data_IF_504942998671
#
_entry.id   IF_504942998671
#
_cell.length_a   1.000
_cell.length_b   1.000
_cell.length_c   1.000
_cell.angle_alpha   90.00
_cell.angle_beta   90.00
_cell.angle_gamma   90.00
#
_symmetry.space_group_name_H-M   'P 1'
#
loop_
_entity.id
_entity.type
_entity.pdbx_description
1 polymer ?
#
# COMPACT_ATOMS: atom_id res chain seq x y z
N UNK A 1 -5.48 -10.52 -4.04
CA UNK A 1 -5.15 -10.02 -5.42
C UNK A 1 -3.47 -10.22 -5.74
N UNK A 2 -2.71 -9.81 -5.27
CA UNK A 2 -1.58 -10.07 -4.86
C UNK A 2 -0.83 -11.42 -5.78
N UNK A 3 -1.27 -12.52 -5.27
CA UNK A 3 -1.30 -13.70 -5.22
C UNK A 3 -1.38 -14.29 -6.95
N UNK A 4 -2.91 -13.63 -7.70
CA UNK A 4 -3.00 -13.60 -8.83
C UNK A 4 -2.43 -13.11 -9.82
N UNK A 5 -1.63 -12.01 -8.89
CA UNK A 5 -0.50 -10.48 -10.12
C UNK A 5 0.54 -11.39 -10.41
N UNK A 6 1.31 -12.63 -9.58
CA UNK A 6 2.46 -12.98 -9.60
C UNK A 6 2.33 -13.94 -10.91
N UNK A 7 1.81 -13.87 -12.05
CA UNK A 7 1.50 -14.21 -13.31
C UNK A 7 1.73 -13.84 -14.32
N UNK A 8 1.96 -11.96 -14.22
CA UNK A 8 1.85 -11.26 -14.79
C UNK A 8 2.81 -10.19 -14.20
N UNK A 9 3.38 -10.52 -13.19
CA UNK A 9 4.34 -9.25 -12.34
C UNK A 9 5.98 -9.28 -13.36
N UNK A 10 6.15 -8.57 -13.28
CA UNK A 10 8.05 -8.14 -13.94
C UNK A 10 8.68 -8.09 -12.76
N UNK A 11 8.41 -8.29 -11.95
CA UNK A 11 9.24 -7.59 -10.53
C UNK A 11 8.67 -8.44 -9.41
N UNK A 12 9.78 -7.66 -8.09
CA UNK A 12 9.06 -7.73 -7.21
C UNK A 12 7.98 -7.38 -6.80
N UNK A 13 6.99 -8.39 -5.76
CA UNK A 13 5.95 -7.58 -5.58
C UNK A 13 6.08 -7.64 -3.64
N UNK A 14 5.40 -6.53 -3.13
CA UNK A 14 5.41 -6.34 -1.92
C UNK A 14 4.17 -6.42 -1.55
N UNK A 15 4.22 -6.68 -0.17
CA UNK A 15 2.52 -6.47 0.30
C UNK A 15 3.11 -6.21 2.02
N UNK A 16 2.06 -5.09 2.19
CA UNK A 16 2.30 -4.60 3.16
C UNK A 16 1.28 -5.10 3.97
N UNK A 17 1.02 -4.90 5.17
CA UNK A 17 -0.39 -5.12 6.29
C UNK A 17 -0.06 -3.95 7.53
N UNK A 18 -0.69 -3.58 8.40
CA UNK A 18 -0.47 -2.76 9.58
C UNK A 18 -1.46 -3.98 10.87
N UNK A 19 -2.07 -5.19 10.28
CA UNK A 19 -2.77 -5.86 11.41
C UNK A 19 -1.55 -7.28 11.53
N UNK A 20 -1.87 -8.04 12.79
CA UNK A 20 -1.53 -9.20 13.29
C UNK A 20 -2.04 -10.29 12.95
N UNK A 21 -3.27 -10.09 11.72
CA UNK A 21 -4.16 -10.77 11.25
C UNK A 21 -3.85 -11.98 10.77
N UNK A 22 -4.00 -12.82 10.99
CA UNK A 22 -3.97 -14.83 10.55
C UNK A 22 -3.14 -15.23 8.67
N UNK A 23 -1.99 -15.94 9.27
CA UNK A 23 -1.37 -16.01 7.39
C UNK A 23 -2.41 -15.82 6.34
N UNK A 24 -2.23 -14.88 6.04
CA UNK A 24 -2.43 -15.10 4.59
C UNK A 24 -1.41 -15.68 3.96
N UNK A 25 -1.86 -17.08 3.10
CA UNK A 25 -1.27 -18.05 2.44
C UNK A 25 -0.70 -16.99 1.11
N UNK A 26 0.62 -15.94 1.21
CA UNK A 26 1.16 -15.63 0.23
C UNK A 26 1.92 -16.62 -0.16
N UNK A 27 2.13 -16.50 -1.53
CA UNK A 27 3.20 -17.30 -1.97
C UNK A 27 4.86 -16.61 -1.79
N UNK A 28 5.76 -17.43 -1.73
CA UNK A 28 6.92 -17.58 -1.17
C UNK A 28 7.81 -16.47 -1.88
N UNK A 29 6.73 -15.94 -3.39
CA UNK A 29 7.76 -15.05 -3.96
C UNK A 29 6.73 -13.62 -3.52
N UNK A 30 6.23 -13.24 -2.43
CA UNK A 30 5.85 -12.04 -2.23
C UNK A 30 6.46 -11.47 -1.15
N UNK A 31 7.25 -10.55 -1.11
CA UNK A 31 7.97 -9.78 0.13
C UNK A 31 6.79 -9.31 0.71
N UNK A 32 6.28 -9.99 2.34
CA UNK A 32 5.42 -9.95 2.82
C UNK A 32 6.44 -8.47 4.39
N UNK A 33 5.37 -7.68 4.57
CA UNK A 33 6.22 -6.60 5.31
C UNK A 33 4.81 -6.22 6.34
N UNK A 34 5.06 -6.53 7.93
CA UNK A 34 3.91 -5.87 9.02
C UNK A 34 4.40 -4.54 9.35
N UNK A 35 3.85 -3.59 8.48
CA UNK A 35 4.11 -2.36 8.99
C UNK A 35 4.32 -1.64 10.52
N UNK A 36 3.92 -2.41 11.63
CA UNK A 36 3.41 -2.01 12.66
C UNK A 36 4.96 -2.58 13.43
N UNK A 37 5.55 -3.70 13.21
CA UNK A 37 6.89 -4.37 13.54
C UNK A 37 8.21 -3.21 13.50
N UNK A 38 7.93 -2.17 12.36
CA UNK A 38 8.48 -1.09 12.43
C UNK A 38 8.15 0.52 13.20
N UNK A 39 7.29 -0.03 13.99
CA UNK A 39 6.46 0.84 14.03
C UNK A 39 6.04 2.62 13.76
N UNK A 40 6.08 2.30 12.08
CA UNK A 40 5.23 3.26 11.66
C UNK A 40 3.53 3.41 12.02
N UNK A 41 3.48 4.37 12.13
CA UNK A 41 2.24 5.00 12.67
C UNK A 41 1.09 5.94 12.22
N UNK A 42 1.95 6.15 11.35
CA UNK A 42 1.55 8.00 10.49
C UNK A 42 1.98 7.88 9.56
N UNK A 43 1.14 8.74 8.27
CA UNK A 43 0.96 8.91 6.64
C UNK A 43 2.21 9.72 6.29
N UNK A 44 2.98 10.32 7.15
CA UNK A 44 4.39 10.78 6.65
C UNK A 44 5.83 9.94 6.65
N UNK A 45 5.62 9.09 7.60
CA UNK A 45 6.49 8.01 8.23
C UNK A 45 6.32 7.03 7.13
N UNK A 46 4.75 6.58 7.00
CA UNK A 46 4.74 5.40 5.96
C UNK A 46 4.85 5.99 4.34
N UNK A 47 4.78 7.23 3.73
CA UNK A 47 5.65 7.68 2.69
C UNK A 47 6.43 7.53 2.60
N UNK A 48 7.72 7.83 3.35
CA UNK A 48 8.98 7.46 3.55
C UNK A 48 9.27 6.04 3.75
N UNK A 49 8.51 5.76 4.23
CA UNK A 49 8.89 3.86 4.42
C UNK A 49 8.53 3.34 2.79
N UNK A 50 7.67 3.88 1.82
CA UNK A 50 7.35 3.36 0.84
C UNK A 50 8.38 3.55 -0.02
N UNK A 51 8.85 5.13 -0.41
CA UNK A 51 10.09 5.70 -1.11
C UNK A 51 11.09 4.37 -0.80
N UNK A 52 11.74 4.79 0.69
CA UNK A 52 12.24 3.63 1.33
C UNK A 52 12.50 2.09 0.81
N UNK A 53 11.24 1.39 0.43
CA UNK A 53 11.23 0.25 0.07
C UNK A 53 11.47 0.20 -1.62
N UNK A 54 11.09 1.33 -2.28
CA UNK A 54 11.36 1.60 -3.86
C UNK A 54 12.88 1.89 -4.03
N UNK A 55 13.32 2.90 -3.56
CA UNK A 55 14.73 2.89 -3.69
C UNK A 55 16.11 1.88 -2.92
N UNK A 56 15.25 0.85 -2.38
CA UNK A 56 16.43 -0.46 -2.13
C UNK A 56 16.11 -1.21 -3.00
N UNK A 57 14.73 -1.22 -3.94
CA UNK A 57 14.71 -2.22 -5.18
C UNK A 57 14.04 -1.54 -6.39
N UNK A 58 15.25 -1.18 -7.32
CA UNK A 58 14.37 -0.76 -8.47
C UNK A 58 13.95 -1.57 -9.26
N UNK A 59 13.73 -2.96 -9.32
CA UNK A 59 12.77 -4.29 -9.47
C UNK A 59 11.42 -4.18 -9.23
N UNK A 60 11.03 -3.58 -8.14
CA UNK A 60 9.54 -3.30 -7.64
C UNK A 60 8.78 -3.32 -8.47
N UNK A 61 7.66 -4.06 -8.60
CA UNK A 61 6.85 -3.58 -9.92
C UNK A 61 5.44 -3.37 -9.49
N UNK A 62 5.09 -3.77 -8.11
CA UNK A 62 3.71 -3.71 -7.52
C UNK A 62 4.39 -4.07 -5.89
N UNK A 63 3.18 -2.72 -5.17
CA UNK A 63 2.91 -2.72 -3.96
C UNK A 63 1.49 -2.75 -3.63
N UNK A 64 1.11 -3.61 -2.61
CA UNK A 64 -0.23 -3.65 -2.06
C UNK A 64 0.04 -3.55 -0.77
N UNK A 65 -0.91 -2.51 -0.21
CA UNK A 65 -1.26 -1.49 0.78
C UNK A 65 -2.87 -2.28 1.50
N UNK A 66 -2.80 -3.12 2.04
CA UNK A 66 -3.66 -3.69 3.21
C UNK A 66 -4.42 -3.17 4.55
N UNK A 67 -5.32 -2.59 4.42
CA UNK A 67 -6.05 -2.12 5.75
C UNK A 67 -5.13 -0.49 5.64
N UNK A 68 -4.85 0.62 4.97
CA UNK A 68 -4.12 1.81 5.50
C UNK A 68 -4.54 2.27 6.33
N UNK A 69 -5.99 2.63 6.88
CA UNK A 69 -6.71 2.77 7.94
C UNK A 69 -6.58 2.37 9.27
N UNK A 70 -5.52 1.16 9.00
CA UNK A 70 -5.50 0.33 10.44
C UNK A 70 -3.91 0.56 10.86
N UNK A 71 -3.16 1.05 9.83
CA UNK A 71 -2.48 1.37 10.14
C UNK A 71 -2.10 2.68 10.70
N UNK A 72 -2.95 3.29 10.34
CA UNK A 72 -2.45 5.25 10.61
C UNK A 72 -3.77 5.65 10.51
N UNK A 73 -4.15 6.95 11.42
CA UNK A 73 -5.32 7.94 11.56
C UNK A 73 -5.99 8.63 10.56
N UNK A 74 -7.27 8.77 11.41
CA UNK A 74 -8.48 8.73 10.56
C UNK A 74 -8.85 10.48 9.58
N UNK A 75 -7.75 11.23 9.51
CA UNK A 75 -7.99 12.77 8.94
C UNK A 75 -8.05 12.64 7.48
N UNK A 76 -9.36 12.52 6.73
CA UNK A 76 -9.48 12.66 5.54
C UNK A 76 -8.37 13.75 4.76
N UNK A 77 -8.10 14.60 5.15
CA UNK A 77 -7.14 15.41 4.21
C UNK A 77 -5.76 15.28 4.43
N UNK A 78 -5.64 14.32 5.21
CA UNK A 78 -4.13 13.75 5.53
C UNK A 78 -3.75 12.45 4.51
N UNK A 79 -5.17 11.55 4.51
CA UNK A 79 -5.42 10.78 3.40
C UNK A 79 -5.16 10.97 2.68
N UNK A 80 -6.28 12.15 1.82
CA UNK A 80 -5.55 12.91 0.12
C UNK A 80 -5.06 12.99 0.18
N UNK A 81 -4.01 13.82 0.65
CA UNK A 81 -2.65 14.34 0.29
C UNK A 81 -1.84 12.94 0.44
N UNK A 82 -1.65 12.01 0.58
CA UNK A 82 -1.05 10.87 1.07
C UNK A 82 -1.40 10.15 -0.38
N UNK A 83 -2.62 9.97 -0.61
CA UNK A 83 -2.57 9.20 -1.83
C UNK A 83 -2.09 9.58 -3.30
N UNK A 84 -2.42 10.99 -3.03
CA UNK A 84 -1.90 12.09 -3.75
C UNK A 84 -0.38 11.92 -4.54
N UNK A 85 -0.10 11.72 -3.08
CA UNK A 85 1.49 11.58 -2.79
C UNK A 85 2.42 10.37 -3.37
N UNK A 86 1.46 9.41 -3.25
CA UNK A 86 1.55 7.81 -3.36
C UNK A 86 1.50 8.06 -5.13
N UNK A 87 0.36 8.61 -5.52
CA UNK A 87 -0.07 8.23 -7.51
C UNK A 87 1.55 9.34 -7.60
N UNK A 88 2.16 10.26 -7.39
CA UNK A 88 3.62 10.77 -8.02
C UNK A 88 4.63 9.51 -7.69
N UNK A 89 4.59 9.01 -6.84
CA UNK A 89 5.20 8.31 -6.95
C UNK A 89 5.09 6.62 -7.93
N UNK A 90 3.90 6.24 -7.86
CA UNK A 90 3.89 5.48 -8.92
C UNK A 90 3.84 5.76 -10.17
N UNK A 91 3.61 6.94 -11.11
CA UNK A 91 4.11 7.28 -12.18
C UNK A 91 5.54 7.66 -12.37
N UNK A 92 5.96 8.38 -11.26
CA UNK A 92 7.63 8.72 -11.44
C UNK A 92 8.65 7.30 -11.24
N UNK A 93 8.08 6.24 -11.02
CA UNK A 93 8.49 4.60 -11.19
C UNK A 93 7.97 3.78 -11.98
N UNK A 94 6.94 4.00 -12.51
CA UNK A 94 6.33 3.01 -12.91
C UNK A 94 5.73 1.80 -12.06
N UNK A 95 5.08 1.73 -10.98
CA UNK A 95 5.07 1.14 -9.69
C UNK A 95 3.50 1.47 -9.68
N UNK A 96 2.97 -0.16 -9.91
CA UNK A 96 1.50 -0.11 -9.85
C UNK A 96 1.16 -0.20 -7.77
N UNK A 97 0.26 0.42 -7.81
CA UNK A 97 -0.35 0.68 -5.89
C UNK A 97 -1.42 -0.33 -6.27
N UNK A 98 -1.47 -1.11 -5.41
CA UNK A 98 -3.36 -1.16 -4.79
C UNK A 98 -3.14 -1.08 -2.85
N UNK A 99 -4.31 -0.10 -3.11
CA UNK A 99 -4.55 0.18 -1.49
C UNK A 99 -6.08 -0.14 -1.20
N UNK A 100 -6.25 -1.05 -0.07
CA UNK A 100 -7.16 -1.27 0.35
C UNK A 100 -7.87 -0.90 1.60
N UNK A 101 -8.92 0.16 2.26
CA UNK A 101 -9.20 1.10 3.10
C UNK A 101 -10.46 0.32 3.77
N UNK A 102 -10.17 0.19 5.16
CA UNK A 102 -11.34 -0.61 6.26
C UNK A 102 -12.05 0.37 6.69
N UNK A 103 -13.34 0.44 6.26
CA UNK A 103 -14.14 1.86 6.61
C UNK A 103 -15.39 2.00 5.82
N UNK A 104 -16.12 2.45 6.16
CA UNK A 104 -17.78 2.15 5.89
C UNK A 104 -17.77 2.93 4.37
N UNK A 105 -18.51 2.24 3.00
CA UNK A 105 -18.13 2.52 1.43
C UNK A 105 -19.04 4.03 1.49
N UNK A 106 -19.95 4.12 2.80
CA UNK A 106 -20.55 5.87 2.69
C UNK A 106 -19.74 6.55 2.65
N UNK A 107 -18.64 6.20 3.90
CA UNK A 107 -17.21 7.54 4.27
C UNK A 107 -16.47 7.66 3.24
N UNK A 108 -16.13 7.35 2.36
CA UNK A 108 -14.84 7.41 1.00
C UNK A 108 -15.12 8.62 1.01
N UNK A 109 -14.15 9.19 1.00
CA UNK A 109 -14.08 10.95 0.30
C UNK A 109 -14.06 10.44 -1.04
N UNK A 110 -14.98 11.75 -1.54
CA UNK A 110 -15.18 12.02 -3.13
C UNK A 110 -14.16 11.56 -3.93
N UNK A 111 -12.73 12.05 -3.67
CA UNK A 111 -11.70 12.33 -4.38
C UNK A 111 -11.37 10.63 -4.72
N UNK A 112 -11.56 9.53 -4.04
CA UNK A 112 -11.45 8.15 -3.91
C UNK A 112 -12.05 7.59 -4.83
N UNK A 113 -13.20 7.70 -5.00
CA UNK A 113 -14.46 6.89 -5.90
C UNK A 113 -14.44 6.83 -7.57
N UNK A 114 -13.01 7.76 -7.80
CA UNK A 114 -12.54 7.93 -9.22
C UNK A 114 -11.23 6.86 -9.31
N UNK A 115 -11.18 6.13 -8.18
CA UNK A 115 -9.85 4.99 -7.81
C UNK A 115 -10.52 3.43 -6.93
N UNK A 116 -12.05 3.37 -6.82
CA UNK A 116 -12.70 2.40 -6.56
C UNK A 116 -12.94 1.73 -7.77
N UNK A 117 -12.84 0.55 -8.07
CA UNK A 117 -13.09 -0.95 -8.88
C UNK A 117 -14.28 -1.04 -8.52
#
# INVERSE_FOLDING_TARGET
MANKSLKECKGEIVFINGENRHMIELNHRIRFINAREFGIRELNVFYGFLAGIIARNYDTDQIYIDGLLDIIGKDKKEIERFIFDVKKLSDRFDIRFTITMNGNPDSVPAFLKEYIA
#
